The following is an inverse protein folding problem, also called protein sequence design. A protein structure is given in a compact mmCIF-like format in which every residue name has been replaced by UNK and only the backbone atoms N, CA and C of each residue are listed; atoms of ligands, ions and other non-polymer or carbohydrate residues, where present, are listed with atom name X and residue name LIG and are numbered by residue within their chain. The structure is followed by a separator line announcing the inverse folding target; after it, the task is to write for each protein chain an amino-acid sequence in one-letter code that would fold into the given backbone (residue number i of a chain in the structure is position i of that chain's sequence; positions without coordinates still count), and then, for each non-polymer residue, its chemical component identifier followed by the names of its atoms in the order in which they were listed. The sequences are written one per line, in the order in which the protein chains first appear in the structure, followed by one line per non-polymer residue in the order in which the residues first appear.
data_IF_111005753146
#
_entry.id   IF_111005753146
#
_cell.length_a   1.000
_cell.length_b   1.000
_cell.length_c   1.000
_cell.angle_alpha   90.00
_cell.angle_beta   90.00
_cell.angle_gamma   90.00
#
_symmetry.space_group_name_H-M   'P 1'
#
loop_
_entity.id
_entity.type
_entity.pdbx_description
1 polymer ?
#
# COMPACT_ATOMS: atom_id res chain seq x y z
N UNK A 1 33.56 -31.50 17.79
CA UNK A 1 32.13 -30.89 18.30
C UNK A 1 32.53 -29.39 17.80
N UNK A 2 32.81 -29.10 16.89
CA UNK A 2 32.66 -27.44 16.50
C UNK A 2 31.32 -27.03 15.57
N UNK A 3 30.77 -26.33 16.24
CA UNK A 3 29.47 -25.26 15.55
C UNK A 3 30.50 -24.78 14.55
N UNK A 4 29.40 -25.03 13.25
CA UNK A 4 29.94 -24.07 12.20
C UNK A 4 28.76 -23.82 11.55
N UNK A 5 28.63 -22.18 11.76
CA UNK A 5 27.65 -21.70 11.23
C UNK A 5 27.80 -21.61 9.55
N UNK A 6 27.09 -22.25 8.96
CA UNK A 6 26.93 -21.80 7.48
C UNK A 6 25.88 -21.40 7.23
N UNK A 7 25.81 -19.67 6.83
CA UNK A 7 25.03 -19.10 6.33
C UNK A 7 24.00 -19.80 5.15
N UNK A 8 22.61 -19.75 5.95
CA UNK A 8 21.63 -20.61 4.51
C UNK A 8 21.58 -19.02 3.48
N UNK A 9 21.85 -19.46 2.34
CA UNK A 9 21.81 -19.15 1.36
C UNK A 9 20.21 -19.19 0.44
N UNK A 10 19.24 -18.23 0.44
CA UNK A 10 18.57 -18.24 -0.60
C UNK A 10 17.12 -19.09 -0.14
N UNK A 11 15.96 -18.96 0.28
CA UNK A 11 14.75 -19.74 0.14
C UNK A 11 13.55 -18.68 0.05
N UNK A 12 13.46 -17.71 -0.08
CA UNK A 12 12.42 -17.17 -0.67
C UNK A 12 12.18 -17.59 -2.02
N UNK A 13 11.08 -19.00 -1.55
CA UNK A 13 10.06 -19.44 -3.02
C UNK A 13 8.95 -18.33 -2.79
N UNK A 14 8.89 -17.69 -3.42
CA UNK A 14 7.81 -17.09 -4.00
C UNK A 14 6.96 -18.24 -5.43
N UNK A 15 6.30 -19.10 -4.99
CA UNK A 15 5.29 -20.13 -5.65
C UNK A 15 4.88 -19.10 -6.26
N UNK A 16 4.91 -18.25 -7.67
CA UNK A 16 4.68 -18.53 -9.12
C UNK A 16 3.53 -17.27 -9.43
N UNK A 17 2.83 -16.65 -8.38
CA UNK A 17 2.14 -15.49 -8.38
C UNK A 17 2.01 -14.50 -7.64
N UNK A 18 3.50 -13.81 -7.74
CA UNK A 18 3.31 -12.36 -7.18
C UNK A 18 2.46 -11.31 -7.72
N UNK A 19 1.30 -11.36 -7.08
CA UNK A 19 0.35 -10.20 -7.07
C UNK A 19 0.88 -8.88 -6.77
N UNK A 20 1.47 -8.04 -7.03
CA UNK A 20 2.48 -6.99 -6.56
C UNK A 20 1.44 -5.83 -6.89
N UNK A 21 0.66 -5.07 -5.32
CA UNK A 21 0.05 -3.94 -5.53
C UNK A 21 0.96 -2.30 -6.16
N UNK A 22 0.68 -1.33 -6.84
CA UNK A 22 0.75 -0.28 -6.76
C UNK A 22 -0.04 0.76 -6.15
N UNK A 23 0.40 1.53 -4.61
CA UNK A 23 -0.04 2.31 -4.66
C UNK A 23 -0.17 3.63 -5.37
N UNK A 24 -0.77 4.84 -5.40
CA UNK A 24 0.00 5.93 -5.69
C UNK A 24 -1.07 7.01 -5.08
N UNK A 25 -0.39 8.08 -4.65
CA UNK A 25 -0.83 9.26 -4.05
C UNK A 25 -0.82 10.51 -4.08
N UNK A 26 -1.62 11.65 -4.01
CA UNK A 26 -1.42 13.15 -4.56
C UNK A 26 -1.57 13.92 -3.53
N UNK A 27 -1.30 14.63 -2.65
CA UNK A 27 -1.51 15.69 -1.68
C UNK A 27 -1.64 16.77 -2.35
N UNK A 28 -2.40 18.03 -1.70
CA UNK A 28 -2.28 19.32 -2.01
C UNK A 28 -2.93 19.94 -1.13
N UNK A 29 -2.78 21.33 -1.36
CA UNK A 29 -3.76 22.14 -0.10
C UNK A 29 -5.05 22.61 -0.57
N UNK A 30 -5.64 22.60 0.59
CA UNK A 30 -7.38 22.73 0.50
C UNK A 30 -7.48 23.68 -0.23
N UNK A 31 -8.26 23.83 -1.10
CA UNK A 31 -8.56 25.34 -2.37
C UNK A 31 -7.78 25.51 -3.25
N UNK A 32 -6.59 24.90 -3.08
CA UNK A 32 -6.06 24.70 -4.51
C UNK A 32 -6.67 23.37 -5.51
N UNK A 33 -5.52 23.51 -6.82
CA UNK A 33 -6.00 22.29 -7.44
C UNK A 33 -5.66 21.41 -7.50
N UNK A 34 -6.27 20.13 -7.76
CA UNK A 34 -5.21 18.98 -7.47
C UNK A 34 -4.62 18.46 -9.11
N UNK A 35 -3.26 18.50 -8.31
CA UNK A 35 -2.51 18.24 -9.45
C UNK A 35 -2.56 17.05 -10.55
N UNK A 36 -2.26 17.10 -11.97
CA UNK A 36 -2.59 16.43 -12.48
C UNK A 36 -1.69 15.06 -12.34
N UNK A 37 -0.45 15.12 -11.83
CA UNK A 37 0.21 13.80 -11.93
C UNK A 37 0.63 13.19 -10.63
N UNK A 38 0.56 12.04 -10.56
CA UNK A 38 0.71 11.24 -9.40
C UNK A 38 2.25 11.78 -8.60
N UNK A 39 1.71 12.20 -7.25
CA UNK A 39 3.03 12.12 -6.53
C UNK A 39 4.11 11.49 -5.84
N UNK A 40 3.08 10.58 -5.16
CA UNK A 40 3.67 9.42 -4.23
C UNK A 40 3.43 8.16 -4.61
N UNK A 41 4.24 7.47 -4.75
CA UNK A 41 4.29 6.16 -5.28
C UNK A 41 4.52 4.87 -4.14
N UNK A 42 3.96 3.86 -3.86
CA UNK A 42 4.33 2.81 -2.98
C UNK A 42 4.55 1.02 -3.81
N UNK A 43 5.29 0.32 -3.60
CA UNK A 43 4.95 -1.20 -3.96
C UNK A 43 4.55 -2.15 -2.50
N UNK A 44 3.57 -3.15 -2.72
CA UNK A 44 3.04 -3.76 -1.54
C UNK A 44 3.53 -5.21 -2.96
N UNK A 45 4.55 -5.80 -2.60
CA UNK A 45 4.92 -6.92 -2.79
C UNK A 45 4.07 -8.36 -2.59
N UNK A 46 3.57 -8.43 -1.26
CA UNK A 46 2.80 -9.72 -0.58
C UNK A 46 0.85 -8.85 -0.50
N UNK A 47 0.73 -8.65 -1.46
CA UNK A 47 -0.59 -7.17 -1.13
C UNK A 47 -1.99 -8.35 -0.38
N UNK A 48 -3.20 -7.54 -0.09
CA UNK A 48 -4.09 -8.30 0.80
C UNK A 48 -5.18 -8.11 -0.78
N UNK A 49 -5.45 -9.11 -1.19
CA UNK A 49 -6.05 -9.23 -2.86
C UNK A 49 -7.92 -9.17 -2.67
N UNK A 50 -7.70 -9.53 -1.42
CA UNK A 50 -9.22 -10.01 -1.00
C UNK A 50 -9.56 -9.25 0.24
N UNK A 51 -10.54 -8.73 0.96
CA UNK A 51 -11.27 -8.31 2.40
C UNK A 51 -12.38 -7.14 2.32
N UNK A 52 -12.60 -6.83 3.37
CA UNK A 52 -13.70 -5.64 3.56
C UNK A 52 -13.15 -4.53 2.95
N UNK A 53 -13.57 -3.46 2.40
CA UNK A 53 -12.83 -2.00 2.07
C UNK A 53 -12.92 -1.22 3.41
N UNK A 54 -12.51 -0.49 3.97
CA UNK A 54 -11.70 -0.05 5.54
C UNK A 54 -11.34 1.55 5.16
N UNK A 55 -11.28 2.20 5.87
CA UNK A 55 -10.84 3.50 5.99
C UNK A 55 -10.59 3.81 7.63
N UNK A 56 -9.28 4.60 7.69
CA UNK A 56 -8.52 4.77 9.02
C UNK A 56 -7.91 6.27 9.01
N UNK A 57 -7.81 7.18 9.63
CA UNK A 57 -8.08 8.36 9.43
C UNK A 57 -7.65 8.82 11.58
N UNK A 58 -5.95 8.83 11.64
CA UNK A 58 -5.76 9.80 12.84
C UNK A 58 -5.68 10.95 13.13
N UNK A 59 -6.83 11.39 13.30
CA UNK A 59 -7.09 12.91 13.35
C UNK A 59 -6.96 13.85 14.90
N UNK A 60 -5.96 13.66 15.72
CA UNK A 60 -6.07 14.17 16.74
C UNK A 60 -5.57 15.53 17.00
N UNK A 61 -5.18 15.97 16.30
CA UNK A 61 -4.67 17.56 16.58
C UNK A 61 -5.46 17.90 15.39
N UNK A 62 -6.35 17.43 14.54
CA UNK A 62 -7.15 18.08 13.02
C UNK A 62 -7.94 17.46 12.90
N UNK A 63 -9.32 17.56 12.42
CA UNK A 63 -10.21 17.29 12.16
C UNK A 63 -10.01 16.28 10.23
N UNK A 64 -10.49 15.74 9.84
CA UNK A 64 -10.67 14.63 9.08
C UNK A 64 -11.86 14.45 8.36
N UNK A 65 -12.16 14.65 6.55
CA UNK A 65 -13.30 15.29 5.94
C UNK A 65 -13.55 13.99 4.88
N UNK A 66 -14.32 13.11 4.33
CA UNK A 66 -14.25 12.09 3.49
C UNK A 66 -15.14 12.44 2.45
N UNK A 67 -15.27 12.47 1.20
CA UNK A 67 -16.39 12.69 0.29
C UNK A 67 -16.29 11.73 -1.11
N UNK A 68 -17.48 11.62 -1.25
CA UNK A 68 -17.34 11.04 -3.20
C UNK A 68 -16.66 9.29 -2.84
N UNK A 69 -16.78 8.94 -1.60
CA UNK A 69 -16.09 7.30 -1.47
C UNK A 69 -16.84 6.59 -2.18
N UNK A 70 -16.48 5.68 -3.21
CA UNK A 70 -17.19 4.73 -4.05
C UNK A 70 -16.44 3.71 -3.84
N UNK A 71 -16.75 2.21 -3.93
CA UNK A 71 -16.28 1.22 -3.61
C UNK A 71 -16.48 0.29 -5.11
N UNK A 72 -15.80 -0.39 -6.02
CA UNK A 72 -16.03 -1.04 -7.04
C UNK A 72 -15.39 -2.30 -6.85
N UNK A 73 -16.03 -3.38 -7.63
CA UNK A 73 -14.99 -4.45 -7.92
C UNK A 73 -14.13 -4.11 -8.58
N UNK A 74 -12.47 -4.14 -8.50
CA UNK A 74 -11.78 -4.36 -9.22
C UNK A 74 -11.92 -5.30 -10.92
N UNK A 75 -11.18 -4.55 -12.39
CA UNK A 75 -11.55 -5.35 -12.94
C UNK A 75 -10.06 -6.95 -12.86
#
# INVERSE_FOLDING_TARGET
MVHDEAGSPGAARCDGKSSRAVLKGKVWVRGEKEPDKWQVEAIDEVPNVKGSPGLFGNAIDAEIFYDNITVTKGK
#
